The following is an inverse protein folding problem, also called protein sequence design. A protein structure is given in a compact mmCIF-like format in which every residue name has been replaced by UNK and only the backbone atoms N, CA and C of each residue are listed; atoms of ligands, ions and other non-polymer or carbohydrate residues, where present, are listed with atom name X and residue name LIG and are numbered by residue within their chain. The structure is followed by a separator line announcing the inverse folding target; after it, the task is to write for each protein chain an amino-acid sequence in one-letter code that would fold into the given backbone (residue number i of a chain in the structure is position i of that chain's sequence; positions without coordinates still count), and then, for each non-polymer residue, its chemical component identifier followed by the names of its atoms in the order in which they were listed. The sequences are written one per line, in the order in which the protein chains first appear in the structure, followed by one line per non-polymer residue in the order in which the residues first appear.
data_IF_441447276377
#
_entry.id   IF_441447276377
#
_cell.length_a   1.000
_cell.length_b   1.000
_cell.length_c   1.000
_cell.angle_alpha   90.00
_cell.angle_beta   90.00
_cell.angle_gamma   90.00
#
_symmetry.space_group_name_H-M   'P 1'
#
loop_
_entity.id
_entity.type
_entity.pdbx_description
1 polymer ?
#
# COMPACT_ATOMS: atom_id res chain seq x y z
N UNK A 1 10.22 -2.75 1.45
CA UNK A 1 9.06 -3.78 0.95
C UNK A 1 8.33 -4.49 1.43
N UNK A 2 7.14 -4.96 0.96
CA UNK A 2 6.43 -6.53 0.81
C UNK A 2 6.24 -7.71 0.57
N UNK A 3 7.81 -7.43 -0.55
CA UNK A 3 8.22 -8.62 -1.28
C UNK A 3 8.82 -9.47 -0.86
N UNK A 4 9.04 -10.40 -1.09
CA UNK A 4 9.55 -11.68 -0.76
C UNK A 4 11.00 -11.58 -1.09
N UNK A 5 12.17 -11.80 -0.23
CA UNK A 5 13.33 -11.53 -0.41
C UNK A 5 14.41 -12.17 -1.82
N UNK A 6 13.36 -13.26 -2.45
CA UNK A 6 13.91 -13.45 -3.66
C UNK A 6 13.10 -12.71 -5.07
N UNK A 7 12.90 -11.77 -4.38
CA UNK A 7 12.26 -10.39 -5.95
C UNK A 7 13.44 -10.10 -6.00
N UNK A 8 14.27 -10.33 -6.80
CA UNK A 8 15.55 -9.82 -6.83
C UNK A 8 15.68 -8.89 -8.23
N UNK A 9 14.51 -8.98 -9.11
CA UNK A 9 14.74 -8.55 -10.58
C UNK A 9 15.78 -9.47 -10.70
N UNK A 10 16.03 -10.04 -10.88
CA UNK A 10 17.44 -11.28 -12.02
C UNK A 10 17.03 -11.46 -13.05
N UNK A 11 15.86 -12.21 -13.18
CA UNK A 11 14.80 -12.67 -14.26
C UNK A 11 14.29 -10.92 -14.83
N UNK A 12 14.37 -9.93 -15.01
CA UNK A 12 13.92 -8.92 -15.71
C UNK A 12 15.66 -8.56 -16.23
N UNK A 13 16.71 -8.35 -15.99
CA UNK A 13 17.86 -8.10 -15.78
C UNK A 13 18.08 -8.57 -16.78
N UNK A 14 18.18 -10.11 -17.06
CA UNK A 14 18.76 -11.38 -18.05
C UNK A 14 17.51 -11.06 -19.32
N UNK A 15 16.31 -10.71 -19.03
CA UNK A 15 15.51 -10.69 -20.16
C UNK A 15 15.54 -9.32 -21.17
N UNK A 16 16.11 -8.10 -20.39
CA UNK A 16 16.60 -7.01 -20.64
C UNK A 16 17.80 -7.34 -21.43
N UNK A 17 19.08 -7.87 -21.30
CA UNK A 17 20.23 -7.91 -21.47
C UNK A 17 20.18 -9.02 -23.20
N UNK A 18 18.76 -9.94 -22.86
CA UNK A 18 19.24 -10.41 -24.16
C UNK A 18 17.74 -9.83 -25.34
N UNK A 19 17.29 -8.76 -25.07
CA UNK A 19 16.93 -7.82 -25.58
C UNK A 19 15.40 -7.62 -26.00
N UNK A 20 14.86 -8.27 -24.95
CA UNK A 20 13.30 -7.86 -24.46
C UNK A 20 12.88 -6.59 -24.40
N UNK A 21 11.93 -6.01 -24.92
CA UNK A 21 11.26 -4.79 -24.65
C UNK A 21 10.81 -4.63 -23.59
N UNK A 22 10.83 -3.53 -22.88
CA UNK A 22 10.32 -3.45 -21.77
C UNK A 22 9.66 -1.86 -21.57
N UNK A 23 8.38 -2.16 -21.00
CA UNK A 23 7.23 -0.97 -20.56
C UNK A 23 7.34 -0.84 -19.08
N UNK A 24 7.02 0.94 -18.75
CA UNK A 24 6.64 1.26 -17.25
C UNK A 24 7.10 1.08 -16.36
N UNK A 25 8.96 0.85 -15.98
CA UNK A 25 9.44 0.66 -15.31
C UNK A 25 9.55 1.73 -13.89
N UNK A 26 9.09 3.07 -14.86
CA UNK A 26 9.02 4.01 -13.64
C UNK A 26 7.81 3.40 -12.67
N UNK A 27 6.66 3.17 -13.07
CA UNK A 27 5.44 2.40 -12.10
C UNK A 27 5.76 1.45 -10.65
N UNK A 28 5.73 2.01 -9.94
CA UNK A 28 5.96 1.19 -8.78
C UNK A 28 4.91 1.79 -7.64
N UNK A 29 4.30 0.71 -7.41
CA UNK A 29 2.98 0.65 -6.48
C UNK A 29 3.74 0.60 -5.29
N UNK A 30 3.16 1.61 -4.10
CA UNK A 30 3.35 1.41 -3.05
C UNK A 30 2.45 0.82 -2.27
N UNK A 31 2.15 0.61 -0.90
CA UNK A 31 1.33 0.48 0.03
C UNK A 31 1.66 0.86 1.63
N UNK A 32 0.96 1.64 2.31
CA UNK A 32 1.45 1.87 3.43
C UNK A 32 1.65 0.58 4.77
N UNK A 33 2.90 0.93 5.07
CA UNK A 33 3.84 -0.02 6.15
C UNK A 33 4.61 0.45 7.39
N UNK A 34 5.09 -0.63 8.25
CA UNK A 34 5.95 0.18 9.11
C UNK A 34 6.64 0.46 8.35
N UNK A 35 7.72 1.25 9.52
CA UNK A 35 8.50 2.00 9.49
C UNK A 35 9.88 1.32 9.11
N UNK A 36 10.92 1.58 8.20
CA UNK A 36 11.87 0.68 8.91
C UNK A 36 12.99 1.00 9.85
N UNK A 37 13.58 -0.04 9.98
CA UNK A 37 13.76 -0.05 11.68
C UNK A 37 13.19 -0.93 13.13
N UNK A 38 12.11 -0.93 12.48
CA UNK A 38 10.49 -1.18 14.12
C UNK A 38 10.31 -2.94 13.25
N UNK A 39 11.47 -3.54 14.57
CA UNK A 39 10.87 -4.95 14.26
C UNK A 39 9.36 -5.53 14.30
N UNK A 40 8.88 -4.61 14.70
CA UNK A 40 7.28 -5.21 15.31
C UNK A 40 6.75 -3.96 14.88
N UNK A 41 6.39 -3.46 13.35
CA UNK A 41 5.44 -2.69 13.01
C UNK A 41 4.19 -2.47 13.39
N UNK A 42 3.36 -1.32 13.77
CA UNK A 42 2.26 -2.12 13.59
C UNK A 42 1.57 -2.05 12.56
N UNK A 43 0.12 -2.32 12.70
CA UNK A 43 -0.67 -2.51 10.92
C UNK A 43 -1.86 -2.02 11.61
N UNK A 44 -2.54 -1.25 11.66
CA UNK A 44 -3.60 -0.12 11.74
C UNK A 44 -4.67 0.08 10.32
N UNK A 45 -4.56 0.59 9.37
CA UNK A 45 -4.72 0.59 8.45
C UNK A 45 -5.49 -0.08 7.01
N UNK A 46 -5.94 -1.53 7.59
CA UNK A 46 -6.85 -2.28 6.85
C UNK A 46 -8.01 -1.78 6.57
N UNK A 47 -8.91 -1.23 7.49
CA UNK A 47 -10.55 -0.69 6.88
C UNK A 47 -9.54 1.11 7.24
N UNK A 48 -10.46 1.06 5.67
CA UNK A 48 -9.98 2.97 5.08
C UNK A 48 -11.55 3.34 6.19
N UNK A 49 -12.54 2.88 6.44
CA UNK A 49 -13.48 3.85 7.31
C UNK A 49 -13.25 3.81 8.04
N UNK A 50 -12.27 3.26 8.78
CA UNK A 50 -11.61 3.49 10.54
C UNK A 50 -10.51 3.99 11.23
N UNK A 51 -9.74 4.52 10.35
CA UNK A 51 -8.25 5.11 10.49
C UNK A 51 -8.47 6.38 10.18
N UNK A 52 -7.30 7.52 10.58
CA UNK A 52 -6.84 8.59 10.20
C UNK A 52 -5.33 8.26 9.59
N UNK A 53 -4.74 9.10 8.95
CA UNK A 53 -3.23 9.78 8.83
C UNK A 53 -2.86 11.25 9.08
N UNK A 54 -2.07 10.91 9.88
CA UNK A 54 -1.88 12.39 10.65
C UNK A 54 -0.39 12.40 10.43
N UNK A 55 0.30 13.65 9.91
CA UNK A 55 2.14 13.76 10.11
C UNK A 55 2.54 14.09 11.68
N UNK A 56 3.58 14.36 11.34
CA UNK A 56 4.83 14.92 12.22
C UNK A 56 4.27 16.15 13.92
N UNK A 57 3.35 16.66 12.62
CA UNK A 57 2.84 17.36 13.06
C UNK A 57 1.35 17.70 13.86
N UNK A 58 0.90 16.38 13.54
CA UNK A 58 -0.93 16.09 14.19
C UNK A 58 -1.64 16.22 13.09
N UNK A 59 -1.07 17.13 12.43
CA UNK A 59 -2.54 17.55 11.13
C UNK A 59 -2.68 16.38 9.90
N UNK A 60 -3.93 15.81 9.62
CA UNK A 60 -4.51 15.26 8.23
C UNK A 60 -3.49 16.00 6.86
N UNK A 61 -3.39 15.05 6.31
CA UNK A 61 -2.77 15.81 5.06
C UNK A 61 -2.73 14.94 3.56
N UNK A 62 -3.84 14.06 3.69
CA UNK A 62 -4.35 13.11 2.38
C UNK A 62 -5.45 12.44 2.61
N UNK A 63 -7.02 12.61 1.87
CA UNK A 63 -7.78 11.30 2.01
C UNK A 63 -7.22 9.78 1.85
N UNK A 64 -7.52 9.07 3.06
CA UNK A 64 -6.90 7.77 3.61
C UNK A 64 -7.35 6.96 2.40
N UNK A 65 -8.34 7.17 1.54
CA UNK A 65 -9.01 6.41 0.22
C UNK A 65 -8.72 6.76 -0.91
N UNK A 66 -7.17 7.73 -1.11
CA UNK A 66 -6.81 8.60 -1.98
C UNK A 66 -6.55 6.91 -2.83
N UNK A 67 -5.79 6.98 -4.28
CA UNK A 67 -5.39 5.85 -4.93
C UNK A 67 -3.57 5.86 -4.78
N UNK A 68 -3.13 4.79 -4.44
CA UNK A 68 -1.93 4.20 -4.08
C UNK A 68 -0.99 4.79 -4.37
N UNK A 69 -0.75 5.19 -5.74
CA UNK A 69 0.38 6.27 -6.29
C UNK A 69 0.10 7.74 -5.84
N UNK A 70 -1.21 8.23 -5.76
CA UNK A 70 -1.30 9.11 -4.81
C UNK A 70 -0.87 9.71 -3.30
N UNK A 71 -1.77 8.66 -2.21
CA UNK A 71 -1.20 8.68 -1.29
C UNK A 71 0.50 8.32 -0.99
N UNK A 72 1.24 7.38 -1.78
CA UNK A 72 2.83 7.61 -1.84
C UNK A 72 3.33 8.28 -1.62
N UNK A 73 3.16 9.48 -3.12
CA UNK A 73 3.48 10.90 -3.36
C UNK A 73 3.36 11.56 -1.82
N UNK A 74 2.01 12.05 -0.95
CA UNK A 74 1.65 12.39 -0.24
C UNK A 74 2.10 11.92 0.87
N UNK A 75 2.53 11.12 1.00
CA UNK A 75 3.16 10.47 2.54
C UNK A 75 4.84 10.65 2.06
N UNK A 76 5.30 10.89 1.06
CA UNK A 76 6.61 10.74 0.35
C UNK A 76 7.44 12.34 0.88
N UNK A 77 6.16 13.35 0.63
CA UNK A 77 6.15 14.54 1.48
C UNK A 77 6.34 14.96 2.31
N UNK A 78 5.83 13.81 3.46
CA UNK A 78 6.16 14.14 4.55
C UNK A 78 7.10 14.78 5.42
N UNK A 79 7.64 15.11 6.27
CA UNK A 79 8.89 14.93 6.83
C UNK A 79 9.38 13.16 7.07
N UNK A 80 10.29 13.43 6.85
CA UNK A 80 11.16 11.61 7.20
C UNK A 80 9.78 10.55 6.20
N UNK A 81 9.44 10.47 5.76
CA UNK A 81 8.29 10.09 4.95
C UNK A 81 7.81 9.32 5.90
N UNK A 82 7.10 10.08 7.17
CA UNK A 82 6.89 8.94 8.56
C UNK A 82 5.40 9.80 8.87
N UNK A 83 4.31 9.01 8.86
CA UNK A 83 3.04 9.41 9.54
C UNK A 83 2.83 8.60 10.58
N UNK A 84 1.34 8.97 11.19
CA UNK A 84 1.23 8.00 12.19
C UNK A 84 -0.21 7.86 11.37
N UNK A 85 -0.71 6.18 11.86
CA UNK A 85 -2.13 5.90 11.89
C UNK A 85 -2.75 6.33 12.98
N UNK A 86 -4.07 6.74 13.18
CA UNK A 86 -4.71 6.67 14.39
C UNK A 86 -6.12 6.03 14.34
N UNK A 87 -6.56 5.14 15.07
CA UNK A 87 -7.63 4.47 14.94
C UNK A 87 -8.64 4.59 16.69
N UNK A 88 -9.58 4.13 16.93
CA UNK A 88 -10.03 3.97 18.20
C UNK A 88 -10.30 2.59 18.25
N UNK A 89 -10.90 2.68 20.00
CA UNK A 89 -11.04 0.96 20.39
C UNK A 89 -11.61 0.07 19.49
N UNK A 90 -12.63 0.41 18.55
CA UNK A 90 -13.22 -0.19 17.42
C UNK A 90 -12.58 -0.84 16.31
N UNK A 91 -11.72 0.43 15.80
CA UNK A 91 -11.37 0.31 14.60
C UNK A 91 -9.51 -0.35 14.97
N UNK A 92 -9.56 -0.81 16.13
CA UNK A 92 -8.56 -1.36 16.82
C UNK A 92 -8.68 -3.18 16.67
N UNK A 93 -9.99 -2.76 17.21
CA UNK A 93 -11.09 -4.42 17.52
C UNK A 93 -10.81 -5.13 16.51
N UNK A 94 -11.33 -4.25 15.03
CA UNK A 94 -11.90 -4.71 14.16
C UNK A 94 -10.12 -5.59 13.06
N UNK A 95 -9.81 -4.45 13.53
CA UNK A 95 -7.74 -4.95 13.02
C UNK A 95 -7.29 -6.51 13.70
N UNK A 96 -8.09 -6.95 14.64
CA UNK A 96 -7.71 -8.07 15.31
C UNK A 96 -7.48 -9.82 14.79
N UNK A 97 -9.21 -9.31 13.40
CA UNK A 97 -8.72 -10.85 13.03
C UNK A 97 -8.12 -11.17 11.64
N UNK A 98 -7.27 -9.76 11.19
CA UNK A 98 -6.54 -10.04 10.25
C UNK A 98 -5.15 -9.03 10.27
N UNK A 99 -4.55 -8.71 11.94
CA UNK A 99 -3.61 -8.23 12.35
C UNK A 99 -3.65 -8.09 13.18
N UNK A 100 -4.14 -8.97 14.33
CA UNK A 100 -4.05 -9.16 15.84
C UNK A 100 -2.32 -9.29 15.93
N UNK A 101 -2.26 -10.77 15.94
CA UNK A 101 -0.56 -11.14 15.94
C UNK A 101 -0.30 -9.77 16.06
N UNK A 102 0.28 -9.11 14.92
CA UNK A 102 1.28 -8.32 14.83
C UNK A 102 1.06 -7.07 15.55
N UNK A 103 -0.31 -6.57 15.69
CA UNK A 103 -0.57 -5.31 16.29
C UNK A 103 -0.16 -5.67 17.75
N UNK A 104 -0.21 -6.85 18.97
CA UNK A 104 -0.06 -7.54 19.73
C UNK A 104 1.46 -7.47 20.31
N UNK A 105 2.56 -8.24 19.21
CA UNK A 105 3.39 -7.94 18.91
C UNK A 105 4.33 -6.38 19.18
N UNK A 106 3.36 -5.78 18.53
CA UNK A 106 4.02 -3.78 18.48
C UNK A 106 3.81 -3.63 19.56
N UNK A 107 2.51 -4.00 20.32
CA UNK A 107 2.41 -3.21 21.47
C UNK A 107 3.00 -3.74 22.29
N UNK A 108 3.69 -5.16 22.53
CA UNK A 108 4.75 -5.38 23.55
C UNK A 108 6.50 -4.72 23.16
N UNK A 109 6.26 -4.39 22.02
CA UNK A 109 7.37 -4.01 21.98
C UNK A 109 7.85 -2.42 21.94
N UNK A 110 6.70 -1.71 21.95
CA UNK A 110 6.74 -0.41 22.41
C UNK A 110 6.23 0.59 21.40
N UNK A 111 6.19 -0.14 19.82
CA UNK A 111 5.51 0.78 18.82
C UNK A 111 4.50 1.03 18.24
N UNK A 112 3.21 0.29 19.13
CA UNK A 112 2.16 0.72 19.07
C UNK A 112 1.89 1.39 20.03
N UNK A 113 1.32 2.85 20.59
CA UNK A 113 0.79 3.40 21.45
C UNK A 113 -0.45 3.17 21.77
N UNK A 114 -1.33 3.87 22.59
CA UNK A 114 -2.68 4.13 22.88
C UNK A 114 -2.72 4.74 24.25
N UNK A 115 -3.97 5.41 24.55
CA UNK A 115 -3.88 5.91 25.62
C UNK A 115 -5.79 6.61 25.53
N UNK A 116 -6.41 6.63 26.34
CA UNK A 116 -7.62 6.74 27.38
C UNK A 116 -8.22 8.58 26.68
N UNK A 117 -7.45 9.28 26.32
CA UNK A 117 -7.58 10.29 25.65
C UNK A 117 -6.88 10.87 24.31
N UNK A 118 -7.40 11.67 23.19
CA UNK A 118 -6.54 11.96 22.24
C UNK A 118 -5.37 12.87 22.72
N UNK A 119 -5.19 14.02 23.58
CA UNK A 119 -4.93 14.78 24.18
C UNK A 119 -3.25 14.08 24.90
N UNK A 120 -3.64 13.06 25.58
CA UNK A 120 -2.76 12.30 26.55
C UNK A 120 -1.84 11.08 24.82
N UNK A 121 -2.73 10.58 24.46
CA UNK A 121 -1.87 10.05 23.03
C UNK A 121 -1.32 11.28 22.55
N UNK A 122 -1.65 11.96 21.80
CA UNK A 122 -0.66 13.17 21.18
C UNK A 122 0.71 13.25 22.37
N UNK A 123 0.91 12.85 23.25
CA UNK A 123 1.58 13.21 24.35
C UNK A 123 2.74 12.30 24.25
N UNK A 124 2.22 11.23 23.75
CA UNK A 124 2.94 9.56 23.98
C UNK A 124 3.73 9.51 22.75
N UNK A 125 2.88 10.22 21.70
CA UNK A 125 3.58 10.23 20.04
C UNK A 125 4.40 11.37 19.94
N UNK A 126 4.66 12.00 20.56
CA UNK A 126 5.35 13.42 20.79
C UNK A 126 4.79 14.91 19.59
N UNK A 127 3.25 14.58 19.33
CA UNK A 127 2.85 15.64 18.43
C UNK A 127 1.81 16.67 18.95
N UNK A 128 1.67 17.49 18.63
CA UNK A 128 0.90 18.96 19.22
C UNK A 128 -0.67 18.30 18.83
N UNK A 129 -1.14 18.25 20.58
CA UNK A 129 -1.78 17.85 21.24
C UNK A 129 -3.55 18.83 20.40
N UNK A 130 -3.40 20.43 20.36
CA UNK A 130 -4.26 20.55 19.58
C UNK A 130 -5.05 20.34 18.15
N UNK A 131 -3.30 20.16 16.97
CA UNK A 131 -3.65 19.51 16.14
C UNK A 131 -4.12 18.22 15.94
N UNK A 132 -3.84 17.20 16.70
CA UNK A 132 -4.75 15.91 16.66
C UNK A 132 -5.73 15.83 17.15
N UNK A 133 -5.90 16.55 17.74
CA UNK A 133 -7.50 16.60 18.74
C UNK A 133 -8.18 17.16 17.40
N UNK A 134 -8.27 18.42 16.73
CA UNK A 134 -8.95 19.02 15.19
C UNK A 134 -8.84 17.94 14.44
N UNK A 135 -8.04 16.95 14.33
CA UNK A 135 -7.78 16.05 13.37
C UNK A 135 -8.63 15.65 13.14
N UNK A 136 -9.33 14.55 14.43
CA UNK A 136 -10.25 14.23 14.33
C UNK A 136 -11.35 14.42 14.75
N UNK A 137 -11.53 15.70 15.69
CA UNK A 137 -12.67 16.43 15.60
C UNK A 137 -13.18 17.00 13.94
N UNK A 138 -12.20 17.12 13.01
CA UNK A 138 -12.25 17.78 11.70
C UNK A 138 -13.45 16.27 10.97
N UNK A 139 -12.64 15.19 11.55
CA UNK A 139 -12.82 13.72 10.57
C UNK A 139 -14.61 14.02 10.98
N UNK A 140 -14.67 13.57 12.53
CA UNK A 140 -15.53 13.42 13.18
C UNK A 140 -16.92 14.41 12.67
N UNK A 141 -16.92 15.39 12.41
CA UNK A 141 -17.56 15.93 11.79
C UNK A 141 -17.79 15.73 10.11
N UNK A 142 -16.93 15.40 9.82
CA UNK A 142 -17.02 15.18 8.04
C UNK A 142 -18.02 13.57 8.06
N UNK A 143 -17.93 12.37 9.42
CA UNK A 143 -18.66 11.48 9.02
C UNK A 143 -20.21 12.43 9.03
N UNK A 144 -20.45 12.60 10.41
CA UNK A 144 -22.02 13.37 10.39
C UNK A 144 -22.20 14.18 9.22
N UNK A 145 -21.68 15.13 8.37
CA UNK A 145 -21.83 16.21 7.23
C UNK A 145 -21.87 14.95 5.66
N UNK A 146 -21.53 14.09 6.08
CA UNK A 146 -20.60 13.62 4.83
C UNK A 146 -19.81 14.12 4.24
N UNK A 147 -19.18 15.52 4.38
CA UNK A 147 -17.86 16.26 3.68
C UNK A 147 -17.15 16.26 4.13
N UNK A 148 -16.05 15.94 3.91
CA UNK A 148 -15.04 15.69 4.21
C UNK A 148 -13.92 16.71 3.65
N UNK A 149 -13.58 17.86 3.90
CA UNK A 149 -12.33 18.60 3.57
C UNK A 149 -11.46 18.13 2.54
N UNK A 150 -10.53 16.84 2.91
CA UNK A 150 -9.71 16.53 1.98
C UNK A 150 -10.56 15.76 0.82
N UNK A 151 -11.35 15.62 1.01
CA UNK A 151 -12.14 14.89 0.00
C UNK A 151 -12.23 13.29 -0.07
N UNK A 152 -12.63 12.88 1.25
CA UNK A 152 -12.45 11.47 1.67
C UNK A 152 -13.74 10.73 1.18
N UNK A 153 -13.97 9.93 0.18
CA UNK A 153 -15.67 9.59 -0.50
C UNK A 153 -16.47 9.29 0.73
N UNK A 154 -18.04 9.82 0.68
CA UNK A 154 -18.78 9.67 1.40
C UNK A 154 -19.30 8.40 2.06
N UNK A 155 -19.09 7.21 0.61
CA UNK A 155 -19.31 5.68 1.29
C UNK A 155 -18.17 5.42 2.28
N UNK A 156 -17.04 6.07 2.59
CA UNK A 156 -16.38 5.63 3.37
C UNK A 156 -16.27 6.28 4.65
N UNK A 157 -16.93 7.68 4.61
CA UNK A 157 -17.60 8.28 6.23
C UNK A 157 -18.63 7.74 6.86
N UNK A 158 -18.01 6.49 7.40
CA UNK A 158 -19.25 5.63 8.33
C UNK A 158 -18.59 5.48 9.59
N UNK A 159 -17.51 5.68 10.15
CA UNK A 159 -17.17 5.02 11.35
C UNK A 159 -16.38 6.72 11.82
N UNK A 160 -16.80 7.05 13.18
CA UNK A 160 -16.19 8.22 13.84
C UNK A 160 -14.95 7.54 14.85
N UNK A 161 -14.27 8.73 14.95
CA UNK A 161 -12.53 8.20 16.13
C UNK A 161 -13.07 8.56 17.61
N UNK A 162 -13.87 7.79 18.33
CA UNK A 162 -14.83 8.46 19.59
C UNK A 162 -14.29 7.59 20.85
N UNK A 163 -14.26 6.28 20.48
CA UNK A 163 -14.13 5.29 22.15
C UNK A 163 -12.79 4.86 22.15
N UNK A 164 -13.12 5.36 23.34
CA UNK A 164 -11.32 4.83 24.11
C UNK A 164 -11.18 3.51 24.55
N UNK A 165 -9.92 2.84 24.56
CA UNK A 165 -8.80 3.73 24.09
C UNK A 165 -8.37 4.17 22.86
N UNK A 166 -7.86 4.97 22.61
CA UNK A 166 -6.93 5.36 21.26
C UNK A 166 -5.96 5.16 21.00
N UNK A 167 -5.38 4.37 19.78
CA UNK A 167 -3.99 3.70 19.17
C UNK A 167 -3.62 4.68 18.17
N UNK A 168 -2.03 4.57 18.08
CA UNK A 168 -1.49 5.05 16.95
C UNK A 168 0.07 4.57 17.09
N UNK A 169 -0.19 3.91 15.94
CA UNK A 169 1.19 3.60 14.79
C UNK A 169 2.07 4.19 14.05
N UNK A 170 3.24 4.14 13.77
CA UNK A 170 3.83 4.67 12.19
C UNK A 170 3.44 3.86 11.35
N UNK A 171 3.51 4.95 10.05
CA UNK A 171 3.45 4.23 9.14
C UNK A 171 4.29 4.85 8.09
N UNK A 172 5.01 4.35 6.97
CA UNK A 172 5.28 4.74 6.25
C UNK A 172 4.85 4.08 4.65
N UNK A 173 5.26 4.01 3.42
CA UNK A 173 5.20 4.23 2.29
C UNK A 173 6.57 2.55 1.75
N UNK A 174 5.75 1.75 1.50
CA UNK A 174 6.80 0.55 1.41
C UNK A 174 5.90 -0.18 -0.18
N UNK A 175 7.41 -0.94 -0.69
CA UNK A 175 7.18 -1.24 -2.32
C UNK A 175 6.87 -2.23 -2.54
N UNK A 176 5.40 -2.62 -2.90
CA UNK A 176 4.80 -3.85 -3.33
C UNK A 176 4.58 -4.32 -4.24
N UNK A 177 4.42 -3.97 -5.27
CA UNK A 177 4.15 -4.15 -7.07
C UNK A 177 5.27 -3.28 -8.19
N UNK A 178 5.69 -3.78 -8.72
CA UNK A 178 6.52 -3.55 -9.97
C UNK A 178 4.99 -3.45 -10.82
N UNK A 179 4.81 -2.23 -11.95
CA UNK A 179 3.94 -2.02 -13.08
C UNK A 179 4.59 -2.37 -13.71
N UNK A 180 6.02 -2.25 -14.54
CA UNK A 180 6.68 -2.40 -14.84
C UNK A 180 7.23 -3.77 -15.37
N UNK A 181 7.77 -4.01 -16.74
CA UNK A 181 8.41 -5.08 -17.01
C UNK A 181 8.64 -5.67 -18.80
N UNK A 182 9.14 -6.69 -19.30
CA UNK A 182 9.27 -6.95 -20.32
C UNK A 182 7.88 -6.96 -21.00
N UNK A 183 7.54 -6.52 -22.32
CA UNK A 183 6.23 -6.44 -23.03
C UNK A 183 6.41 -8.01 -23.62
N UNK A 184 5.08 -8.07 -23.25
CA UNK A 184 4.27 -9.74 -23.92
C UNK A 184 3.35 -9.16 -24.61
N UNK A 185 2.63 -10.04 -25.81
CA UNK A 185 1.31 -10.10 -26.56
C UNK A 185 0.41 -10.99 -26.04
N UNK A 186 -0.63 -10.69 -26.99
CA UNK A 186 -2.02 -11.75 -26.35
C UNK A 186 -1.38 -13.41 -26.02
N UNK A 187 -0.77 -13.34 -26.28
CA UNK A 187 -0.25 -15.12 -26.43
C UNK A 187 1.16 -15.93 -25.59
N UNK A 188 0.91 -14.46 -24.63
CA UNK A 188 2.10 -14.51 -23.72
C UNK A 188 3.82 -14.66 -24.35
N UNK A 189 3.75 -14.28 -25.67
CA UNK A 189 5.19 -14.17 -25.63
C UNK A 189 5.76 -13.10 -25.91
N UNK A 190 7.40 -12.79 -25.37
CA UNK A 190 8.17 -11.44 -25.25
C UNK A 190 8.43 -11.23 -26.43
N UNK A 191 8.13 -9.48 -26.24
CA UNK A 191 8.24 -8.48 -27.17
C UNK A 191 10.16 -8.32 -27.32
N UNK A 192 10.71 -8.17 -28.14
CA UNK A 192 11.95 -7.67 -28.29
C UNK A 192 11.47 -6.32 -28.27
N UNK A 193 12.85 -5.26 -28.56
CA UNK A 193 12.66 -4.39 -28.62
C UNK A 193 12.34 -3.39 -29.81
N UNK A 194 12.63 -4.25 -30.52
CA UNK A 194 11.81 -4.20 -32.07
C UNK A 194 10.73 -3.96 -32.65
N UNK A 195 10.15 -4.91 -32.05
CA UNK A 195 8.93 -4.88 -31.52
C UNK A 195 8.65 -6.59 -31.99
N UNK A 196 9.73 -7.35 -32.33
CA UNK A 196 9.67 -8.72 -32.64
C UNK A 196 9.20 -9.31 -31.65
N UNK A 197 8.54 -10.65 -31.91
CA UNK A 197 8.52 -11.83 -31.08
C UNK A 197 9.81 -12.22 -31.00
N UNK A 198 9.93 -13.12 -29.25
CA UNK A 198 11.50 -13.87 -29.26
C UNK A 198 11.37 -15.30 -29.45
N UNK A 199 11.33 -15.90 -30.09
CA UNK A 199 10.99 -17.21 -30.51
C UNK A 199 11.29 -18.18 -29.18
N UNK A 200 9.99 -19.22 -28.81
CA UNK A 200 10.55 -19.81 -27.31
C UNK A 200 10.35 -19.10 -25.95
N UNK A 201 10.15 -17.86 -25.97
CA UNK A 201 10.39 -17.37 -24.57
C UNK A 201 8.65 -16.72 -24.32
N UNK A 202 8.90 -16.65 -23.59
CA UNK A 202 7.09 -16.27 -22.85
C UNK A 202 7.30 -15.59 -21.15
N UNK A 203 6.58 -14.94 -20.95
CA UNK A 203 6.49 -14.41 -19.67
C UNK A 203 5.06 -14.38 -18.91
N UNK A 204 5.06 -14.65 -17.91
CA UNK A 204 3.53 -14.12 -17.03
C UNK A 204 3.71 -13.30 -16.11
N UNK A 205 2.71 -12.47 -15.53
CA UNK A 205 3.13 -12.16 -14.06
C UNK A 205 3.55 -10.88 -13.74
N UNK A 206 4.36 -10.22 -12.56
CA UNK A 206 4.89 -9.34 -11.58
C UNK A 206 6.13 -8.32 -12.75
N UNK A 207 6.60 -9.82 -13.29
CA UNK A 207 8.00 -9.24 -14.45
C UNK A 207 6.85 -9.13 -15.99
N UNK A 208 5.98 -9.30 -16.21
CA UNK A 208 5.62 -8.39 -17.23
C UNK A 208 5.19 -7.00 -17.03
N UNK A 209 5.22 -5.92 -18.14
CA UNK A 209 4.85 -4.69 -17.80
C UNK A 209 3.91 -4.44 -18.49
N UNK A 210 3.32 -3.24 -18.31
CA UNK A 210 2.06 -2.69 -18.94
C UNK A 210 0.36 -3.42 -19.03
N UNK A 211 0.44 -4.69 -18.11
CA UNK A 211 -1.13 -5.27 -17.93
C UNK A 211 -2.14 -4.03 -17.01
N UNK A 212 -1.40 -3.67 -15.97
CA UNK A 212 -1.77 -2.58 -14.85
C UNK A 212 -1.76 -1.15 -15.19
N UNK A 213 -1.44 -1.10 -16.08
CA UNK A 213 -1.07 0.42 -16.29
C UNK A 213 -0.17 1.06 -15.49
N UNK A 214 -0.57 2.06 -15.26
CA UNK A 214 0.47 2.93 -13.72
C UNK A 214 0.28 2.53 -12.29
N UNK A 215 -1.26 1.88 -11.90
CA UNK A 215 -1.07 1.54 -10.34
C UNK A 215 -2.37 0.20 -10.86
N UNK A 216 -1.92 -0.36 -10.26
CA UNK A 216 -2.87 -1.73 -10.08
C UNK A 216 -4.05 -1.80 -9.30
N UNK A 217 -5.64 -2.15 -9.37
CA UNK A 217 -6.34 -2.12 -8.65
C UNK A 217 -5.87 -3.45 -7.39
N UNK A 218 -6.07 -3.38 -6.23
CA UNK A 218 -5.98 -4.57 -5.60
C UNK A 218 -6.69 -5.78 -5.88
N UNK A 219 -6.11 -7.15 -5.32
CA UNK A 219 -6.36 -8.14 -5.97
C UNK A 219 -5.91 -8.46 -7.47
N UNK A 220 -5.58 -7.97 -8.20
CA UNK A 220 -6.49 -8.19 -9.61
C UNK A 220 -4.20 -8.45 -10.39
N UNK A 221 -3.88 -8.85 -9.06
CA UNK A 221 -2.03 -9.59 -9.54
C UNK A 221 -2.53 -11.23 -9.72
N UNK A 222 -4.05 -11.45 -9.49
CA UNK A 222 -4.09 -12.85 -9.26
C UNK A 222 -5.12 -13.07 -10.31
N UNK A 223 -5.76 -12.56 -11.03
CA UNK A 223 -6.51 -12.57 -12.09
C UNK A 223 -4.92 -12.68 -13.30
N UNK A 224 -4.22 -11.95 -13.20
CA UNK A 224 -3.07 -11.55 -14.04
C UNK A 224 -2.31 -12.82 -14.22
N UNK A 225 -1.81 -13.42 -13.08
CA UNK A 225 -1.01 -14.76 -13.27
C UNK A 225 -1.86 -15.80 -13.43
N UNK A 226 -2.68 -15.90 -13.02
CA UNK A 226 -3.92 -17.29 -13.35
C UNK A 226 -4.24 -17.37 -14.77
N UNK A 227 -4.32 -15.74 -15.71
CA UNK A 227 -4.79 -15.86 -16.93
C UNK A 227 -3.31 -15.97 -18.07
N UNK A 228 -2.72 -15.30 -17.94
CA UNK A 228 -1.30 -14.91 -18.18
C UNK A 228 -0.46 -16.27 -17.98
N UNK A 229 -0.64 -16.84 -17.03
CA UNK A 229 0.55 -17.95 -16.47
C UNK A 229 0.09 -19.47 -17.45
N UNK A 230 -1.29 -19.54 -17.52
CA UNK A 230 -1.96 -20.53 -18.57
C UNK A 230 -1.64 -20.59 -19.80
N UNK A 231 -1.67 -19.13 -20.27
CA UNK A 231 -1.23 -18.65 -21.54
C UNK A 231 -0.23 -19.16 -22.09
N UNK A 232 0.57 -18.70 -21.11
CA UNK A 232 2.44 -18.94 -21.44
C UNK A 232 2.41 -20.22 -21.20
N UNK A 233 2.35 -20.96 -20.35
CA UNK A 233 2.43 -22.68 -20.52
C UNK A 233 1.95 -23.52 -21.42
N UNK A 234 0.29 -23.10 -21.62
CA UNK A 234 0.03 -23.68 -23.35
C UNK A 234 0.24 -23.49 -24.29
N UNK A 235 1.22 -22.47 -24.70
CA UNK A 235 1.83 -21.81 -25.66
C UNK A 235 2.95 -22.04 -26.09
N UNK A 236 3.70 -22.18 -24.78
CA UNK A 236 5.26 -22.73 -24.75
C UNK A 236 4.76 -24.44 -24.96
N UNK A 237 4.35 -25.15 -24.51
CA UNK A 237 3.83 -26.60 -24.55
C UNK A 237 3.77 -27.02 -26.01
N UNK A 238 2.99 -25.81 -26.88
CA UNK A 238 2.53 -26.15 -28.29
C UNK A 238 3.69 -25.55 -29.62
N UNK A 239 4.30 -24.94 -29.06
CA UNK A 239 5.23 -24.45 -30.07
C UNK A 239 6.95 -24.36 -29.06
N UNK A 240 6.86 -25.74 -29.03
CA UNK A 240 8.85 -25.76 -28.79
C UNK A 240 9.55 -24.86 -28.95
N UNK A 241 10.62 -24.58 -28.55
CA UNK A 241 11.95 -23.92 -29.20
C UNK A 241 12.72 -24.59 -30.12
#
# INVERSE_FOLDING_TARGET
TTNHPGATGDVLTDLIDIGAGTRGLDYIQCIPGGVPGEKHAPNLFTHVDRFLFVNLDGKRFIKEDARRDVLRDAMLDQPKAIAWTIVDADGFEQQKNSKGPENEAALKAGTLYYADSIEDLAKKIGVPANNLKEAVDTYNKAVDTKKDPLGRAEGVLVNKIIKAPFYAGRVTMKRHHTMGGVIINKDAQVIDRRGNVIPGLYAAGEVTGGIHGTNRVGGNAMADIFTYGRIAGVNAAKNPA
#
